data_IF_686606604618
#
_entry.id   IF_686606604618
#
_cell.length_a   1.000
_cell.length_b   1.000
_cell.length_c   1.000
_cell.angle_alpha   90.00
_cell.angle_beta   90.00
_cell.angle_gamma   90.00
#
_symmetry.space_group_name_H-M   'P 1'
#
loop_
_entity.id
_entity.type
_entity.pdbx_description
1 polymer ?
#
# COMPACT_ATOMS: atom_id res chain seq x y z
N UNK A 1 -2.35 -70.49 -1.17
CA UNK A 1 -2.12 -68.99 -0.22
C UNK A 1 -1.58 -67.87 -0.94
N UNK A 2 -1.99 -67.17 -1.78
CA UNK A 2 -1.66 -66.24 -2.50
C UNK A 2 -1.27 -64.61 -1.76
N UNK A 3 -0.24 -64.28 -1.39
CA UNK A 3 -0.16 -62.80 -0.75
C UNK A 3 -0.64 -61.86 -1.83
N UNK A 4 -1.92 -61.47 -1.65
CA UNK A 4 -2.33 -60.00 -2.32
C UNK A 4 -0.90 -58.97 -2.85
N UNK A 5 -1.19 -58.61 -3.99
CA UNK A 5 -0.58 -57.19 -4.01
C UNK A 5 -1.49 -56.04 -3.69
N UNK A 6 -0.92 -55.42 -2.82
CA UNK A 6 -1.14 -53.89 -2.94
C UNK A 6 -1.23 -53.20 -3.94
N UNK A 7 -2.42 -53.03 -3.55
CA UNK A 7 -3.39 -51.46 -4.91
C UNK A 7 -2.38 -50.21 -4.01
N UNK A 8 -1.34 -49.80 -5.04
CA UNK A 8 -0.97 -48.12 -4.68
C UNK A 8 -2.10 -47.34 -5.20
N UNK A 9 -2.54 -46.95 -4.59
CA UNK A 9 -3.36 -45.75 -5.14
C UNK A 9 -2.36 -44.62 -5.63
N UNK A 10 -2.43 -44.51 -6.70
CA UNK A 10 -1.79 -43.27 -7.56
C UNK A 10 -2.34 -42.05 -7.06
N UNK A 11 -0.78 -41.59 -6.82
CA UNK A 11 -0.99 -40.14 -6.46
C UNK A 11 -1.08 -39.17 -8.09
N UNK A 12 -2.49 -38.41 -7.99
CA UNK A 12 -2.85 -37.73 -9.26
C UNK A 12 -1.95 -36.90 -9.61
N UNK A 13 -0.72 -36.29 -8.43
CA UNK A 13 0.15 -35.52 -8.54
C UNK A 13 1.26 -35.91 -9.68
N UNK A 14 1.53 -37.53 -9.27
CA UNK A 14 2.38 -38.29 -9.84
C UNK A 14 2.00 -37.93 -11.63
N UNK A 15 1.19 -37.86 -12.24
CA UNK A 15 0.75 -37.89 -13.19
C UNK A 15 0.60 -36.84 -14.12
N UNK A 16 0.35 -35.85 -13.35
CA UNK A 16 -0.23 -34.39 -14.12
C UNK A 16 1.29 -33.67 -14.37
N UNK A 17 2.04 -32.68 -14.95
CA UNK A 17 3.11 -32.23 -15.44
C UNK A 17 2.86 -30.55 -14.40
N UNK A 18 4.05 -30.26 -13.80
CA UNK A 18 4.30 -29.67 -12.56
C UNK A 18 3.19 -27.93 -12.94
N UNK A 19 3.68 -27.31 -14.32
CA UNK A 19 3.22 -26.50 -14.76
C UNK A 19 1.74 -26.08 -15.28
N UNK A 20 0.94 -27.11 -15.47
CA UNK A 20 -0.20 -26.87 -16.00
C UNK A 20 -0.79 -26.95 -13.96
N UNK A 21 -0.21 -27.59 -12.50
CA UNK A 21 -1.18 -27.90 -11.79
C UNK A 21 -0.73 -26.23 -10.73
N UNK A 22 0.31 -25.26 -11.46
CA UNK A 22 0.80 -24.05 -10.64
C UNK A 22 0.07 -23.03 -11.64
N UNK A 23 -0.44 -23.48 -12.75
CA UNK A 23 -1.11 -22.55 -13.59
C UNK A 23 -2.41 -22.67 -12.75
N UNK A 24 -3.17 -23.52 -12.86
CA UNK A 24 -4.73 -23.94 -12.20
C UNK A 24 -4.65 -23.59 -10.48
N UNK A 25 -3.58 -23.69 -10.26
CA UNK A 25 -3.30 -22.91 -8.49
C UNK A 25 -3.35 -21.24 -8.34
N UNK A 26 -2.82 -20.87 -9.44
CA UNK A 26 -2.59 -19.57 -9.35
C UNK A 26 -4.49 -18.76 -9.57
N UNK A 27 -5.18 -19.94 -10.18
CA UNK A 27 -6.46 -18.96 -9.81
C UNK A 27 -7.46 -19.06 -9.29
N UNK A 28 -7.07 -20.14 -8.50
CA UNK A 28 -8.12 -21.00 -7.19
C UNK A 28 -7.49 -19.69 -6.10
N UNK A 29 -8.64 -19.30 -5.00
CA UNK A 29 -8.42 -18.90 -3.93
C UNK A 29 -7.43 -19.16 -3.15
N UNK A 30 -6.60 -18.22 -2.69
CA UNK A 30 -5.50 -18.02 -1.40
C UNK A 30 -5.79 -19.09 -0.38
N UNK A 31 -7.31 -18.97 0.00
CA UNK A 31 -7.10 -19.83 1.39
C UNK A 31 -7.99 -21.22 0.72
N UNK A 32 -8.27 -21.29 -0.09
CA UNK A 32 -8.18 -22.90 -1.36
C UNK A 32 -7.03 -23.95 -1.56
N UNK A 33 -6.11 -22.51 -1.87
CA UNK A 33 -4.36 -23.18 -2.17
C UNK A 33 -4.03 -23.68 -0.74
N UNK A 34 -4.03 -22.51 0.38
CA UNK A 34 -3.24 -23.19 1.85
C UNK A 34 -4.10 -24.63 1.93
N UNK A 35 -5.39 -24.34 2.01
CA UNK A 35 -6.39 -26.06 1.93
C UNK A 35 -5.53 -27.04 1.56
N UNK A 36 -4.81 -27.13 0.02
CA UNK A 36 -4.07 -28.21 -0.63
C UNK A 36 -3.01 -28.62 -0.15
N UNK A 37 -2.41 -27.63 0.88
CA UNK A 37 -1.25 -28.29 1.59
C UNK A 37 -1.22 -28.94 2.67
N UNK A 38 -2.63 -29.64 2.81
CA UNK A 38 -3.17 -30.77 3.60
C UNK A 38 -3.05 -31.84 3.06
N UNK A 39 -3.45 -31.78 1.61
CA UNK A 39 -3.94 -32.92 0.88
C UNK A 39 -2.79 -33.95 0.75
N UNK A 40 -1.64 -34.00 0.24
CA UNK A 40 -0.52 -34.50 0.52
C UNK A 40 0.76 -33.82 0.83
N UNK A 41 2.15 -34.44 0.79
CA UNK A 41 3.74 -33.71 1.36
C UNK A 41 3.89 -33.23 -0.35
N UNK A 42 3.45 -33.82 -1.73
CA UNK A 42 3.55 -33.40 -3.03
C UNK A 42 2.89 -32.07 -3.18
N UNK A 43 1.81 -32.11 -2.33
CA UNK A 43 1.15 -30.49 -2.51
C UNK A 43 1.66 -29.57 -1.98
N UNK A 44 2.05 -29.91 -0.26
CA UNK A 44 2.67 -29.05 0.29
C UNK A 44 3.95 -28.76 -0.62
N UNK A 45 4.86 -29.57 -0.54
CA UNK A 45 6.05 -28.91 -1.63
C UNK A 45 6.35 -28.78 -3.15
N UNK A 46 4.62 -28.16 -3.86
CA UNK A 46 4.40 -27.54 -4.60
C UNK A 46 4.30 -26.39 -4.30
N UNK A 47 3.28 -26.65 -3.32
CA UNK A 47 2.79 -24.95 -2.68
C UNK A 47 3.76 -24.08 -1.58
N UNK A 48 5.01 -24.60 -1.12
CA UNK A 48 5.94 -24.04 -1.01
C UNK A 48 6.94 -23.92 -1.61
N UNK A 49 7.67 -24.31 -2.11
CA UNK A 49 8.61 -24.27 -3.31
C UNK A 49 8.47 -22.78 -3.87
N UNK A 50 9.68 -22.20 -3.56
CA UNK A 50 9.80 -20.26 -3.45
C UNK A 50 9.38 -20.19 -5.23
N UNK A 51 9.83 -20.98 -6.12
CA UNK A 51 9.62 -20.78 -7.56
C UNK A 51 8.19 -20.72 -7.96
N UNK A 52 7.35 -21.69 -7.53
CA UNK A 52 6.08 -21.75 -7.75
C UNK A 52 5.45 -20.25 -6.98
N UNK A 53 5.66 -19.79 -5.47
CA UNK A 53 5.29 -19.02 -4.44
C UNK A 53 4.97 -17.36 -5.87
N UNK A 54 6.34 -17.09 -6.64
CA UNK A 54 5.84 -15.83 -7.56
C UNK A 54 4.67 -16.06 -8.50
N UNK A 55 4.60 -17.46 -9.45
CA UNK A 55 3.78 -17.63 -10.33
C UNK A 55 2.04 -17.89 -9.39
N UNK A 56 1.87 -18.42 -7.64
CA UNK A 56 0.87 -18.32 -7.37
C UNK A 56 0.36 -16.67 -6.56
N UNK A 57 1.02 -16.39 -6.90
CA UNK A 57 0.76 -14.65 -6.61
C UNK A 57 -0.91 -14.52 -7.02
N UNK A 58 -1.41 -13.80 -6.20
CA UNK A 58 -2.88 -13.67 -6.35
C UNK A 58 -3.29 -12.55 -6.70
N UNK A 59 -3.95 -11.82 -7.55
CA UNK A 59 -4.32 -10.65 -7.94
C UNK A 59 -4.55 -9.53 -6.74
N UNK A 60 -4.41 -8.21 -6.57
CA UNK A 60 -5.44 -7.45 -5.63
C UNK A 60 -6.87 -7.95 -5.30
N UNK A 61 -7.68 -7.73 -4.06
CA UNK A 61 -8.68 -7.88 -4.23
C UNK A 61 -9.47 -7.04 -3.84
N UNK A 62 -8.78 -6.19 -3.66
CA UNK A 62 -9.37 -5.17 -2.83
C UNK A 62 -8.73 -3.69 -1.58
N UNK A 63 -9.46 -3.13 -0.82
CA UNK A 63 -8.48 -2.10 -0.65
C UNK A 63 -9.13 -2.16 0.96
N UNK A 64 -8.52 -2.12 2.57
CA UNK A 64 -8.62 -1.72 3.45
C UNK A 64 -8.69 -0.17 3.63
N UNK A 65 -9.55 0.31 4.53
CA UNK A 65 -9.37 1.91 4.59
C UNK A 65 -9.79 1.61 6.21
N UNK A 66 -9.85 2.95 6.44
CA UNK A 66 -9.99 3.30 7.99
C UNK A 66 -11.61 4.03 7.63
N UNK A 67 -12.36 3.74 8.40
CA UNK A 67 -13.98 4.13 9.04
C UNK A 67 -13.59 5.41 9.85
N UNK A 68 -14.12 6.63 9.31
CA UNK A 68 -14.29 7.65 10.19
C UNK A 68 -15.91 7.78 11.15
N UNK A 69 -15.56 7.97 12.16
CA UNK A 69 -16.75 7.56 13.61
C UNK A 69 -17.73 8.30 13.09
N UNK A 70 -19.36 7.59 13.86
CA UNK A 70 -20.42 8.70 14.27
C UNK A 70 -20.67 9.67 15.17
N UNK A 71 -19.58 9.43 16.35
CA UNK A 71 -19.83 10.17 17.76
C UNK A 71 -18.42 9.92 18.63
N UNK A 72 -18.31 11.26 19.36
CA UNK A 72 -17.38 11.48 20.19
C UNK A 72 -16.76 10.73 21.19
N UNK A 73 -17.86 9.59 21.27
CA UNK A 73 -18.12 8.46 22.90
C UNK A 73 -17.19 7.41 22.53
N UNK A 74 -17.06 6.64 20.98
CA UNK A 74 -16.55 5.64 21.11
C UNK A 74 -15.54 5.58 20.25
N UNK A 75 -14.36 4.88 21.49
CA UNK A 75 -12.64 4.85 21.14
C UNK A 75 -12.12 4.11 19.89
N UNK A 76 -13.10 3.02 19.69
CA UNK A 76 -12.43 2.10 19.10
C UNK A 76 -12.23 2.36 17.37
N UNK A 77 -11.10 3.00 16.68
CA UNK A 77 -11.22 2.97 15.32
C UNK A 77 -11.68 1.50 14.69
N UNK A 78 -12.58 1.36 13.49
CA UNK A 78 -12.90 0.79 12.62
C UNK A 78 -12.71 0.68 11.35
N UNK A 79 -12.44 -0.52 10.48
CA UNK A 79 -11.76 -0.62 9.28
C UNK A 79 -12.97 -1.15 8.34
N UNK A 80 -12.97 -0.86 7.28
CA UNK A 80 -14.13 -0.88 5.82
C UNK A 80 -13.33 -2.10 5.03
N UNK A 81 -13.66 -3.07 4.06
CA UNK A 81 -12.53 -3.58 2.99
C UNK A 81 -14.18 -2.92 1.88
N UNK A 82 -13.01 -2.42 1.02
CA UNK A 82 -14.09 -2.16 -0.38
C UNK A 82 -13.35 -3.14 -1.72
N UNK A 83 -14.54 -3.91 -2.20
CA UNK A 83 -13.99 -5.26 -2.97
C UNK A 83 -14.09 -4.91 -4.72
N UNK A 84 -12.83 -4.49 -4.83
CA UNK A 84 -12.61 -4.45 -6.08
C UNK A 84 -12.86 -5.22 -6.91
N UNK A 85 -13.21 -6.91 -7.12
CA UNK A 85 -13.47 -7.82 -7.82
C UNK A 85 -15.05 -8.16 -7.97
N UNK A 86 -15.57 -7.57 -9.37
CA UNK A 86 -17.13 -8.59 -9.64
C UNK A 86 -17.14 -9.75 -9.76
N UNK A 87 -17.22 -10.32 -7.91
CA UNK A 87 -17.51 -11.45 -7.95
C UNK A 87 -19.06 -11.85 -7.55
N UNK A 88 -19.16 -13.54 -8.17
CA UNK A 88 -20.64 -13.68 -7.10
C UNK A 88 -20.35 -14.51 -6.12
N UNK A 89 -19.88 -14.85 -5.66
CA UNK A 89 -19.73 -15.15 -3.87
C UNK A 89 -18.84 -13.70 -3.48
N UNK A 90 -19.21 -13.59 -2.10
CA UNK A 90 -18.52 -12.48 -1.00
C UNK A 90 -17.06 -13.14 -1.07
N UNK A 91 -16.20 -12.13 -0.49
CA UNK A 91 -15.06 -12.59 0.00
C UNK A 91 -15.51 -13.12 1.51
N UNK A 92 -14.54 -14.28 1.77
CA UNK A 92 -14.64 -14.40 3.22
C UNK A 92 -13.42 -13.97 3.90
N UNK A 93 -13.30 -12.20 4.38
CA UNK A 93 -12.68 -11.46 4.28
C UNK A 93 -13.71 -10.91 6.03
N UNK A 94 -12.99 -10.63 6.87
CA UNK A 94 -13.37 -9.57 7.86
C UNK A 94 -12.44 -8.47 8.26
N UNK A 95 -13.28 -7.67 7.46
CA UNK A 95 -12.76 -6.10 7.21
C UNK A 95 -12.42 -5.71 8.79
N UNK A 96 -13.09 -6.09 10.15
CA UNK A 96 -13.01 -5.52 10.99
C UNK A 96 -12.07 -6.06 12.26
N UNK A 97 -11.18 -7.04 11.70
CA UNK A 97 -9.72 -7.52 11.98
C UNK A 97 -10.52 -7.98 13.39
N UNK A 98 -11.34 -8.48 13.31
CA UNK A 98 -12.31 -9.44 14.80
C UNK A 98 -11.20 -10.52 15.82
N UNK A 99 -10.32 -11.14 14.78
CA UNK A 99 -9.07 -11.84 15.45
C UNK A 99 -8.25 -11.19 15.73
N UNK A 100 -7.95 -9.95 15.60
CA UNK A 100 -7.11 -8.98 16.47
C UNK A 100 -7.51 -8.25 17.81
N UNK A 101 -9.08 -7.42 16.81
CA UNK A 101 -9.85 -6.54 18.26
C UNK A 101 -10.10 -7.23 19.15
N UNK A 102 -10.70 -8.34 19.05
CA UNK A 102 -11.41 -9.13 20.29
C UNK A 102 -10.43 -9.73 21.05
N UNK A 103 -9.09 -9.56 21.02
CA UNK A 103 -8.14 -9.72 21.68
C UNK A 103 -7.92 -9.14 23.08
N UNK A 104 -7.58 -9.78 24.43
CA UNK A 104 -7.53 -8.54 25.29
C UNK A 104 -6.12 -7.81 25.23
N UNK A 105 -5.95 -6.38 25.40
CA UNK A 105 -4.90 -6.14 24.94
C UNK A 105 -4.27 -5.20 24.09
N UNK A 106 -5.40 -5.51 23.08
CA UNK A 106 -5.39 -5.02 21.42
C UNK A 106 -6.28 -3.96 21.57
N UNK A 107 -6.44 -2.24 21.41
CA UNK A 107 -7.29 -1.81 21.62
C UNK A 107 -7.83 -0.71 20.40
N UNK A 108 -6.51 -0.08 20.27
CA UNK A 108 -6.27 1.16 19.31
C UNK A 108 -5.58 0.58 18.41
N UNK A 109 -5.34 0.28 16.73
CA UNK A 109 -4.65 -0.11 15.77
C UNK A 109 -5.13 0.88 14.55
N UNK A 110 -3.58 1.55 14.17
CA UNK A 110 -3.63 2.34 13.28
C UNK A 110 -3.36 1.66 11.77
N UNK A 111 -4.33 1.89 10.65
CA UNK A 111 -3.54 1.51 9.39
C UNK A 111 -2.34 2.20 8.77
N UNK A 112 -1.19 1.51 9.23
CA UNK A 112 0.29 2.22 8.46
C UNK A 112 0.74 1.91 7.16
N UNK A 113 1.03 0.50 6.49
CA UNK A 113 1.47 -0.13 5.47
C UNK A 113 0.77 -1.19 5.26
N UNK A 114 0.98 -1.82 4.04
CA UNK A 114 0.92 -3.03 3.17
C UNK A 114 1.42 -3.75 2.21
N UNK A 115 2.06 -4.91 2.74
CA UNK A 115 3.29 -5.36 1.25
C UNK A 115 2.85 -6.53 0.95
N UNK A 116 2.40 -7.29 -0.28
CA UNK A 116 2.24 -8.68 -0.35
C UNK A 116 1.95 -9.44 0.18
N UNK A 117 0.45 -8.70 0.52
CA UNK A 117 -0.67 -9.37 1.79
C UNK A 117 -0.45 -9.44 3.14
N UNK A 118 0.73 -9.16 3.21
CA UNK A 118 1.00 -8.48 4.62
C UNK A 118 -0.07 -7.32 4.89
N UNK A 119 -0.05 -7.09 6.32
CA UNK A 119 -0.93 -5.59 6.93
C UNK A 119 -0.33 -5.36 7.72
N UNK A 120 0.17 -3.96 8.21
CA UNK A 120 0.71 -3.41 9.21
C UNK A 120 -0.15 -2.60 9.72
N UNK A 121 -0.28 -2.77 11.74
CA UNK A 121 -0.92 -1.99 12.16
C UNK A 121 -0.20 -1.47 13.09
N UNK A 122 0.28 0.17 13.66
CA UNK A 122 0.43 0.72 14.71
C UNK A 122 -0.32 0.73 15.76
N UNK A 123 -0.02 -0.17 16.74
CA UNK A 123 -1.08 -0.31 17.86
C UNK A 123 -0.66 0.82 19.45
N UNK A 124 -1.59 1.38 19.81
CA UNK A 124 -1.55 1.98 20.90
C UNK A 124 -1.78 1.44 22.43
N UNK A 125 -1.94 2.18 23.59
CA UNK A 125 -2.75 1.92 24.48
C UNK A 125 -4.03 2.26 24.93
N UNK A 126 -4.22 3.70 24.07
CA UNK A 126 -5.37 4.60 24.13
C UNK A 126 -5.38 5.19 22.71
N UNK A 127 -5.81 6.68 22.25
CA UNK A 127 -5.74 7.26 21.44
C UNK A 127 -4.25 7.61 20.36
N UNK A 128 -4.35 8.35 19.18
CA UNK A 128 -3.06 7.86 18.67
C UNK A 128 -1.99 9.13 19.15
N UNK A 129 -2.44 10.04 20.03
CA UNK A 129 -1.79 10.84 20.71
C UNK A 129 -1.51 10.23 22.15
N UNK A 130 -1.57 8.67 22.34
CA UNK A 130 -1.28 7.66 23.57
C UNK A 130 0.33 7.27 23.17
N UNK A 131 0.63 6.92 23.85
CA UNK A 131 2.30 6.16 24.26
C UNK A 131 1.69 4.80 22.52
N UNK A 132 2.38 4.50 22.09
CA UNK A 132 2.80 3.54 21.16
C UNK A 132 3.51 2.92 22.41
N UNK A 133 2.60 1.03 21.83
CA UNK A 133 3.09 -0.13 22.29
C UNK A 133 3.39 -0.37 21.28
N UNK A 134 3.68 -0.14 20.21
CA UNK A 134 4.55 -1.31 18.93
C UNK A 134 3.89 -0.93 17.89
N UNK A 135 3.96 -2.53 17.17
CA UNK A 135 3.39 -3.08 15.39
C UNK A 135 2.84 -3.80 15.91
N UNK A 136 1.84 -4.28 14.72
CA UNK A 136 1.13 -5.72 14.42
C UNK A 136 1.08 -5.70 13.16
N UNK A 137 1.72 -6.99 12.74
CA UNK A 137 1.71 -7.46 11.28
C UNK A 137 0.74 -8.58 11.21
N UNK A 138 0.03 -8.83 10.32
CA UNK A 138 -1.00 -9.93 10.13
C UNK A 138 -1.32 -10.20 8.86
N UNK A 139 -1.37 -11.40 8.34
CA UNK A 139 -1.85 -11.80 6.99
C UNK A 139 -3.93 -11.33 7.45
N UNK A 140 -4.52 -11.04 6.61
CA UNK A 140 -5.68 -10.91 7.07
C UNK A 140 -6.30 -12.91 6.29
N UNK A 141 -5.83 -12.92 5.05
CA UNK A 141 -6.07 -14.52 4.72
C UNK A 141 -5.78 -15.50 5.46
N UNK A 142 -4.45 -15.87 6.27
CA UNK A 142 -4.35 -16.87 7.20
C UNK A 142 -4.96 -16.52 8.80
N UNK A 143 -5.45 -15.62 9.25
CA UNK A 143 -5.82 -14.70 10.17
C UNK A 143 -4.51 -14.93 11.34
N UNK A 144 -3.38 -14.93 10.89
CA UNK A 144 -1.99 -15.29 11.56
C UNK A 144 -1.46 -13.84 11.80
N UNK A 145 -0.91 -13.54 12.74
CA UNK A 145 0.09 -12.34 12.97
C UNK A 145 1.16 -12.38 14.02
N UNK A 146 1.81 -11.17 14.25
CA UNK A 146 2.75 -10.99 15.31
C UNK A 146 2.67 -9.61 15.74
N UNK A 147 3.36 -9.80 16.58
CA UNK A 147 3.59 -8.41 17.46
C UNK A 147 5.24 -7.94 17.16
N UNK A 148 5.10 -6.93 16.82
CA UNK A 148 6.95 -6.02 17.08
C UNK A 148 7.06 -5.29 18.04
N UNK A 149 7.65 -5.52 19.13
CA UNK A 149 8.10 -4.73 19.50
C UNK A 149 8.33 -3.09 19.36
N UNK A 150 7.74 -1.64 20.01
CA UNK A 150 8.24 -0.57 19.77
C UNK A 150 9.84 -0.29 19.38
N UNK A 151 10.00 0.58 18.81
CA UNK A 151 11.68 1.05 18.77
C UNK A 151 12.04 2.54 19.04
N UNK A 152 13.14 3.22 19.20
CA UNK A 152 12.98 4.40 19.70
C UNK A 152 12.19 5.20 20.84
N UNK A 153 12.42 6.18 21.12
CA UNK A 153 11.98 7.15 22.07
C UNK A 153 10.14 7.29 21.55
N UNK A 154 9.66 7.13 22.24
CA UNK A 154 7.78 7.04 22.08
C UNK A 154 7.23 8.41 21.86
N UNK A 155 8.13 9.79 22.04
CA UNK A 155 8.03 11.04 21.76
C UNK A 155 8.44 11.04 20.40
N UNK A 156 9.12 10.36 19.64
CA UNK A 156 9.33 10.67 18.37
C UNK A 156 8.91 10.48 17.20
N UNK A 157 8.52 10.97 15.76
CA UNK A 157 7.80 11.03 14.99
C UNK A 157 8.35 9.87 13.95
N UNK A 158 7.62 9.04 13.82
CA UNK A 158 8.40 7.89 12.85
C UNK A 158 7.14 7.13 11.97
N UNK A 159 8.22 6.57 11.18
CA UNK A 159 7.05 6.02 9.82
C UNK A 159 7.67 5.03 9.71
N UNK A 160 7.18 3.41 9.89
CA UNK A 160 7.10 2.54 9.62
C UNK A 160 6.94 1.78 8.34
N UNK A 161 7.66 1.05 7.45
CA UNK A 161 7.14 0.22 6.68
C UNK A 161 7.60 -0.83 6.00
N UNK A 162 6.70 -1.77 5.84
CA UNK A 162 6.93 -3.13 5.53
C UNK A 162 7.34 -3.67 4.16
N UNK A 163 8.26 -4.38 4.33
CA UNK A 163 9.38 -4.99 3.45
C UNK A 163 9.19 -6.80 3.64
N UNK A 164 8.10 -7.09 2.48
CA UNK A 164 8.22 -8.55 2.30
C UNK A 164 7.88 -8.93 0.74
N UNK A 165 8.83 -9.80 0.74
CA UNK A 165 8.94 -11.08 -0.73
C UNK A 165 8.03 -11.82 -0.18
N UNK A 166 6.86 -12.43 -0.69
CA UNK A 166 6.75 -14.19 -0.31
C UNK A 166 7.30 -15.12 -1.07
N UNK A 167 7.91 -14.90 -2.53
CA UNK A 167 8.85 -15.61 -3.33
C UNK A 167 10.48 -16.03 -2.61
N UNK A 168 10.87 -14.79 -1.85
CA UNK A 168 12.27 -14.68 -1.06
C UNK A 168 12.11 -15.01 0.48
N UNK A 169 11.55 -15.04 0.84
CA UNK A 169 11.25 -15.48 2.79
C UNK A 169 9.89 -15.11 2.92
N UNK A 170 10.01 -16.50 4.03
CA UNK A 170 8.89 -16.62 5.01
C UNK A 170 8.65 -15.59 5.78
N UNK A 171 9.65 -14.63 6.21
CA UNK A 171 10.39 -13.55 6.90
C UNK A 171 9.51 -12.03 6.31
N UNK A 172 9.02 -11.27 7.00
CA UNK A 172 8.93 -10.02 6.82
C UNK A 172 10.05 -9.28 7.85
N UNK A 173 10.53 -8.30 7.12
CA UNK A 173 10.90 -6.57 7.56
C UNK A 173 9.87 -5.69 7.97
N UNK A 174 10.37 -4.84 8.69
CA UNK A 174 10.10 -3.53 9.25
C UNK A 174 11.21 -2.39 8.89
N UNK A 175 10.99 -1.48 8.06
CA UNK A 175 11.71 -0.49 8.20
C UNK A 175 11.29 0.94 8.64
N UNK A 176 11.89 1.88 9.74
CA UNK A 176 11.43 2.33 10.65
C UNK A 176 12.07 3.96 10.26
N UNK A 177 11.51 5.04 9.77
CA UNK A 177 12.72 6.29 9.90
C UNK A 177 11.96 6.71 11.29
N UNK A 178 12.92 7.51 12.01
CA UNK A 178 12.72 8.71 12.98
C UNK A 178 12.63 9.80 12.19
N UNK A 179 12.09 11.17 12.29
CA UNK A 179 12.08 11.91 11.94
C UNK A 179 11.73 13.37 12.27
N UNK A 180 12.62 14.26 12.47
CA UNK A 180 12.25 15.43 13.39
C UNK A 180 11.55 16.57 12.79
N UNK A 181 11.09 17.69 13.63
CA UNK A 181 9.54 18.16 12.92
C UNK A 181 10.22 19.07 12.03
N UNK A 182 11.21 19.29 11.56
CA UNK A 182 11.97 20.11 10.45
C UNK A 182 12.25 18.95 8.93
N UNK A 183 10.99 18.02 9.11
CA UNK A 183 11.49 17.11 8.32
C UNK A 183 12.29 16.04 8.01
N UNK A 184 13.58 16.14 8.97
CA UNK A 184 14.96 15.46 8.54
C UNK A 184 15.08 14.67 9.27
N UNK A 185 15.50 13.18 8.36
CA UNK A 185 15.51 12.01 8.69
C UNK A 185 16.64 11.87 9.80
N UNK A 186 16.46 11.20 11.32
CA UNK A 186 17.69 11.08 12.10
C UNK A 186 18.27 9.86 11.99
N UNK A 187 17.45 8.80 12.01
CA UNK A 187 17.56 7.30 12.30
C UNK A 187 16.57 6.42 11.37
N UNK A 188 17.52 5.69 10.97
CA UNK A 188 16.83 4.54 10.65
C UNK A 188 16.53 2.95 11.26
N UNK A 189 15.68 1.74 11.27
CA UNK A 189 15.65 1.68 11.84
C UNK A 189 15.16 -0.07 11.16
N UNK A 190 15.77 -1.36 11.12
CA UNK A 190 15.37 -2.08 10.28
C UNK A 190 14.98 -3.39 11.25
N UNK A 191 14.21 -4.00 11.56
CA UNK A 191 13.53 -5.09 11.97
C UNK A 191 13.29 -6.25 11.51
N UNK A 192 13.98 -7.69 11.67
CA UNK A 192 13.49 -8.51 11.30
C UNK A 192 12.78 -9.67 11.75
N UNK A 193 11.79 -10.31 11.23
CA UNK A 193 11.07 -11.12 11.63
C UNK A 193 11.66 -12.88 11.86
N UNK A 194 12.60 -12.64 11.65
CA UNK A 194 13.26 -14.26 11.08
C UNK A 194 14.42 -14.16 13.12
N UNK A 195 14.74 -12.98 13.42
CA UNK A 195 15.94 -12.82 14.39
C UNK A 195 15.14 -11.99 15.37
N UNK A 196 13.93 -11.68 15.38
CA UNK A 196 13.00 -11.16 16.57
C UNK A 196 14.10 -9.57 16.54
N UNK A 197 14.87 -9.25 16.54
CA UNK A 197 15.15 -8.25 16.73
C UNK A 197 15.56 -6.85 15.89
N UNK A 198 15.33 -5.58 16.34
CA UNK A 198 15.44 -4.52 15.70
C UNK A 198 17.25 -3.98 15.71
N UNK A 199 17.18 -3.51 14.65
CA UNK A 199 19.13 -3.15 14.08
C UNK A 199 19.24 -1.40 13.89
N UNK A 200 19.94 -0.99 14.68
CA UNK A 200 20.03 0.32 14.40
C UNK A 200 21.02 0.53 13.24
N UNK A 201 20.77 1.22 11.96
CA UNK A 201 21.52 1.69 11.59
C UNK A 201 22.38 2.67 11.89
N UNK A 202 23.82 2.44 12.48
CA UNK A 202 24.58 3.28 13.34
C UNK A 202 25.08 4.14 11.91
N UNK A 203 25.07 5.17 12.38
CA UNK A 203 26.10 6.54 11.46
C UNK A 203 27.18 6.53 11.49
N UNK A 204 28.16 5.91 10.32
CA UNK A 204 29.33 6.22 10.51
C UNK A 204 29.94 7.30 10.05
N UNK A 205 29.84 8.95 10.58
CA UNK A 205 29.87 10.18 10.22
C UNK A 205 31.32 10.68 9.48
N UNK A 206 32.39 9.19 9.31
CA UNK A 206 33.40 9.26 8.60
C UNK A 206 33.89 8.48 7.54
N UNK A 207 32.98 8.01 7.32
CA UNK A 207 32.74 7.17 5.92
C UNK A 207 31.97 7.86 4.38
N UNK A 208 31.70 8.77 4.72
CA UNK A 208 30.87 9.43 3.70
C UNK A 208 31.15 10.49 2.80
N UNK A 209 31.95 9.72 1.20
CA UNK A 209 32.08 10.66 0.50
C UNK A 209 32.06 9.69 -0.48
N UNK A 210 30.38 9.07 -0.60
CA UNK A 210 29.51 8.23 -1.71
C UNK A 210 28.85 9.56 -1.83
N UNK A 211 27.98 9.52 -3.22
CA UNK A 211 27.57 10.41 -3.71
C UNK A 211 25.66 9.78 -3.24
N UNK A 212 25.47 8.51 -2.64
CA UNK A 212 24.77 7.55 -2.35
C UNK A 212 24.29 7.55 -0.60
N UNK A 213 25.06 8.31 0.29
CA UNK A 213 25.71 8.40 1.72
C UNK A 213 25.07 9.48 1.77
N UNK A 214 24.75 10.80 1.64
CA UNK A 214 24.42 11.85 2.14
C UNK A 214 22.95 12.39 1.78
N UNK A 215 22.10 11.05 1.39
CA UNK A 215 20.88 10.99 1.29
C UNK A 215 20.03 10.94 2.39
N UNK A 216 20.49 11.14 3.77
CA UNK A 216 19.75 11.18 5.11
C UNK A 216 19.81 12.99 5.33
N UNK A 217 20.76 13.83 4.65
CA UNK A 217 20.27 15.23 4.81
C UNK A 217 19.34 15.46 3.69
N UNK A 218 18.41 14.68 2.94
CA UNK A 218 17.32 15.54 2.25
C UNK A 218 15.86 15.17 3.81
N UNK A 219 14.77 16.54 3.27
CA UNK A 219 13.62 16.50 3.88
C UNK A 219 12.84 14.89 3.29
N UNK A 220 12.46 14.81 4.77
CA UNK A 220 10.90 13.80 4.00
C UNK A 220 9.75 14.17 4.20
N UNK A 221 9.48 13.73 2.57
CA UNK A 221 8.11 14.60 2.66
C UNK A 221 6.71 14.14 3.63
N UNK A 222 6.04 14.77 4.65
CA UNK A 222 5.31 14.52 5.75
C UNK A 222 4.11 14.52 5.19
N UNK A 223 3.41 15.12 3.59
CA UNK A 223 2.29 15.27 3.28
C UNK A 223 2.06 14.36 3.10
N UNK A 224 0.51 13.86 2.79
CA UNK A 224 -0.40 12.50 3.05
C UNK A 224 1.04 11.45 3.47
N UNK A 225 0.23 10.22 4.29
CA UNK A 225 1.10 9.23 4.81
C UNK A 225 2.15 8.98 3.18
N UNK A 226 3.51 9.14 3.59
CA UNK A 226 4.40 8.62 2.23
C UNK A 226 4.37 7.26 2.34
N UNK A 227 3.97 7.00 0.71
CA UNK A 227 4.52 6.10 0.01
C UNK A 227 5.96 5.46 -0.16
N UNK A 228 6.01 4.21 0.64
CA UNK A 228 7.38 3.61 0.60
C UNK A 228 7.23 2.10 -0.17
N UNK A 229 7.11 2.10 -1.70
CA UNK A 229 6.81 1.03 -1.86
C UNK A 229 8.10 -0.07 -2.10
N UNK A 230 7.54 -1.31 -1.39
CA UNK A 230 8.60 -2.30 -1.95
C UNK A 230 8.76 -3.07 -3.09
N UNK A 231 9.97 -3.20 -4.22
CA UNK A 231 9.91 -3.38 -5.44
C UNK A 231 11.75 -3.82 -5.64
N UNK A 232 11.88 -4.70 -6.14
CA UNK A 232 12.86 -5.76 -6.49
C UNK A 232 13.69 -5.62 -5.68
N UNK A 233 13.43 -5.81 -4.02
CA UNK A 233 14.33 -5.94 -2.75
C UNK A 233 14.74 -4.93 -2.26
N UNK A 234 14.14 -3.82 -2.51
CA UNK A 234 14.23 -2.66 -2.06
C UNK A 234 13.09 -1.51 -1.70
N UNK A 235 13.43 -0.77 -0.50
CA UNK A 235 12.18 -0.04 -0.33
C UNK A 235 12.48 1.31 -1.15
N UNK A 236 11.45 1.98 -1.71
CA UNK A 236 11.57 3.69 -2.04
C UNK A 236 10.77 4.31 -1.70
N UNK A 237 11.75 5.50 -1.10
CA UNK A 237 11.33 6.23 -0.75
C UNK A 237 11.59 8.03 -1.03
N UNK A 238 10.14 8.73 -1.51
CA UNK A 238 10.89 9.97 -1.80
C UNK A 238 11.86 11.39 -0.71
N UNK A 239 12.73 11.81 -1.44
CA UNK A 239 12.76 12.83 -0.22
C UNK A 239 13.13 13.98 -1.40
N UNK A 240 13.59 15.04 -0.72
CA UNK A 240 13.69 16.43 -1.03
C UNK A 240 15.15 16.90 -0.88
N UNK A 241 15.77 17.36 -2.12
CA UNK A 241 17.10 17.90 -2.18
C UNK A 241 17.25 19.06 -2.56
N UNK A 242 17.20 20.45 -2.07
CA UNK A 242 17.39 21.81 -2.11
C UNK A 242 16.16 21.79 -3.38
N UNK A 243 14.88 22.09 -3.10
CA UNK A 243 13.79 21.89 -3.71
C UNK A 243 13.57 20.79 -5.14
N UNK A 244 14.16 19.55 -5.16
CA UNK A 244 14.90 18.53 -5.82
C UNK A 244 14.14 17.32 -5.67
N UNK A 245 13.24 17.23 -6.00
CA UNK A 245 12.48 15.91 -5.76
C UNK A 245 13.62 14.35 -6.17
N UNK A 246 13.80 13.24 -5.41
CA UNK A 246 14.70 12.32 -5.81
C UNK A 246 13.92 10.79 -5.26
N UNK A 247 13.83 9.89 -5.49
CA UNK A 247 13.90 8.60 -4.85
C UNK A 247 15.18 8.27 -4.50
N UNK A 248 15.37 7.71 -3.41
CA UNK A 248 16.10 6.49 -2.58
C UNK A 248 15.49 5.56 -2.58
N UNK A 249 16.64 4.44 -3.09
CA UNK A 249 16.48 2.91 -3.31
C UNK A 249 16.77 2.67 -1.89
N UNK A 250 16.12 1.98 -0.62
CA UNK A 250 16.70 1.41 0.58
C UNK A 250 16.65 -0.26 0.42
N UNK A 251 17.69 -0.75 1.48
CA UNK A 251 17.60 -2.29 1.74
C UNK A 251 16.46 -2.05 2.60
N UNK A 252 16.47 -3.25 3.56
CA UNK A 252 15.76 -3.31 4.90
C UNK A 252 16.87 -3.10 6.10
N UNK A 253 17.86 -3.07 5.76
CA UNK A 253 19.05 -1.97 6.53
C UNK A 253 18.57 -1.15 6.96
N UNK A 254 18.32 0.02 6.21
CA UNK A 254 18.04 1.56 5.53
C UNK A 254 19.21 2.09 5.33
N UNK A 255 20.43 1.27 4.35
CA UNK A 255 21.19 1.75 3.32
C UNK A 255 21.05 2.10 1.83
N UNK A 256 21.44 2.79 1.56
CA UNK A 256 21.12 3.69 0.22
C UNK A 256 21.84 2.43 -0.51
N UNK A 257 21.30 2.37 -1.88
CA UNK A 257 21.19 1.23 -3.09
C UNK A 257 21.45 2.12 -3.97
N UNK A 258 20.57 3.06 -4.28
CA UNK A 258 20.11 3.47 -5.64
C UNK A 258 19.52 4.84 -5.12
N UNK A 259 19.93 6.15 -5.67
CA UNK A 259 19.11 7.68 -6.15
C UNK A 259 19.00 7.57 -7.49
N UNK A 260 17.13 8.05 -8.08
CA UNK A 260 16.74 8.12 -9.13
C UNK A 260 15.93 9.23 -8.60
N UNK A 261 16.49 10.17 -10.41
CA UNK A 261 16.07 11.30 -10.49
C UNK A 261 14.31 10.87 -11.20
N UNK A 262 13.61 12.22 -10.57
CA UNK A 262 12.05 11.86 -11.01
C UNK A 262 11.87 12.80 -12.13
N UNK A 263 11.13 12.29 -13.01
CA UNK A 263 10.66 12.92 -14.29
C UNK A 263 10.13 14.99 -13.88
N UNK A 264 11.06 15.63 -14.25
CA UNK A 264 11.11 17.41 -14.05
C UNK A 264 9.88 17.66 -13.52
N UNK A 265 9.73 18.22 -12.07
CA UNK A 265 8.27 18.47 -11.07
C UNK A 265 8.91 20.38 -11.09
N UNK A 266 9.47 20.93 -11.93
CA UNK A 266 10.29 22.25 -11.99
C UNK A 266 9.13 23.68 -11.54
N UNK A 267 8.57 23.14 -12.75
CA UNK A 267 6.86 24.00 -12.83
C UNK A 267 6.56 24.26 -11.20
N UNK A 268 6.29 25.70 -10.96
CA UNK A 268 5.25 25.38 -9.65
C UNK A 268 3.29 25.06 -9.76
N UNK A 269 3.23 25.13 -11.07
CA UNK A 269 2.40 24.62 -11.23
C UNK A 269 1.91 23.11 -11.43
N UNK A 270 3.02 22.02 -11.12
CA UNK A 270 2.98 20.72 -11.21
C UNK A 270 3.40 20.10 -9.32
N UNK A 271 2.91 18.89 -9.00
CA UNK A 271 3.03 18.31 -8.19
C UNK A 271 3.16 16.85 -8.10
N UNK A 272 3.56 16.49 -7.21
CA UNK A 272 3.88 14.93 -6.72
C UNK A 272 1.83 14.65 -6.53
N UNK A 273 1.14 14.04 -6.85
CA UNK A 273 0.19 13.15 -6.41
C UNK A 273 -0.05 11.35 -6.12
N UNK A 274 1.13 10.29 -6.50
CA UNK A 274 1.31 9.47 -6.01
C UNK A 274 2.64 9.05 -6.37
N UNK A 275 3.05 8.05 -5.52
CA UNK A 275 4.02 6.89 -5.96
C UNK A 275 3.87 5.54 -5.49
N UNK A 276 4.31 4.43 -6.34
CA UNK A 276 3.88 3.34 -5.61
C UNK A 276 3.97 2.59 -6.64
N UNK A 277 3.55 1.24 -6.33
CA UNK A 277 4.32 0.04 -7.45
C UNK A 277 2.50 -0.41 -8.04
N UNK A 278 3.25 -0.85 -9.64
CA UNK A 278 2.28 -1.49 -10.18
C UNK A 278 2.99 -2.73 -11.14
N UNK A 279 2.95 -3.82 -11.44
CA UNK A 279 3.11 -4.56 -12.68
C UNK A 279 4.89 -4.78 -12.08
N UNK A 280 5.31 -5.15 -11.13
CA UNK A 280 6.45 -4.78 -11.10
C UNK A 280 7.49 -3.58 -10.82
N UNK A 281 6.50 -2.72 -11.48
CA UNK A 281 7.55 -1.16 -11.86
C UNK A 281 7.05 -0.20 -10.95
N UNK A 282 8.03 0.98 -10.64
CA UNK A 282 7.36 2.11 -9.89
C UNK A 282 6.54 3.11 -10.81
N UNK A 283 5.62 3.17 -10.05
CA UNK A 283 4.82 4.44 -10.81
C UNK A 283 4.67 5.62 -10.30
N UNK A 284 5.31 7.11 -10.91
CA UNK A 284 5.14 8.22 -10.35
C UNK A 284 4.13 8.82 -11.24
N UNK A 285 3.17 9.39 -10.73
CA UNK A 285 1.98 10.56 -10.54
C UNK A 285 2.22 11.69 -10.17
N UNK A 286 2.07 12.88 -11.47
CA UNK A 286 1.88 14.28 -11.20
C UNK A 286 0.42 14.82 -11.33
N UNK A 287 0.16 16.33 -10.42
CA UNK A 287 -0.98 16.91 -11.38
C UNK A 287 -0.66 17.90 -11.43
N UNK A 288 -0.97 18.48 -12.48
CA UNK A 288 -0.39 19.89 -12.86
C UNK A 288 -2.05 20.63 -13.46
N UNK A 289 -1.81 22.11 -12.79
CA UNK A 289 -2.77 22.77 -12.99
C UNK A 289 -2.88 23.43 -14.35
N UNK A 290 -4.27 23.25 -15.03
CA UNK A 290 -4.40 23.84 -16.25
C UNK A 290 -5.15 25.29 -16.02
N UNK A 291 -5.71 25.60 -15.37
CA UNK A 291 -6.96 26.30 -14.96
C UNK A 291 -6.73 26.64 -12.95
N UNK A 292 -5.98 27.76 -12.35
CA UNK A 292 -6.15 27.60 -11.28
C UNK A 292 -7.62 27.57 -10.92
N UNK A 293 -8.27 28.81 -11.40
CA UNK A 293 -9.70 29.44 -11.03
C UNK A 293 -10.87 28.25 -10.98
N UNK A 294 -10.47 27.56 -12.17
CA UNK A 294 -11.32 26.23 -12.77
C UNK A 294 -10.99 24.58 -12.29
N UNK A 295 -9.58 24.94 -11.51
CA UNK A 295 -9.25 23.89 -10.58
C UNK A 295 -8.98 22.44 -11.68
N UNK A 296 -8.82 22.99 -13.29
CA UNK A 296 -8.69 21.78 -13.92
C UNK A 296 -7.24 21.04 -13.85
N UNK A 297 -7.06 19.98 -13.86
CA UNK A 297 -6.23 19.42 -13.57
C UNK A 297 -5.69 18.13 -14.39
N UNK A 298 -4.60 18.19 -15.00
CA UNK A 298 -3.80 17.28 -16.06
C UNK A 298 -3.02 16.49 -15.04
N UNK A 299 -3.66 14.87 -15.00
CA UNK A 299 -2.59 13.78 -14.55
C UNK A 299 -1.86 13.00 -15.99
N UNK A 300 -0.56 12.90 -15.25
CA UNK A 300 0.38 12.52 -15.55
C UNK A 300 1.13 11.41 -15.15
N UNK A 301 1.26 9.92 -15.57
CA UNK A 301 1.56 8.61 -15.35
C UNK A 301 2.98 8.33 -15.67
N UNK A 302 3.68 8.30 -14.78
CA UNK A 302 4.81 7.68 -15.57
C UNK A 302 5.12 6.22 -14.83
N UNK A 303 6.10 5.77 -15.51
CA UNK A 303 6.57 4.29 -15.44
C UNK A 303 8.05 3.84 -15.79
N UNK A 304 8.72 3.70 -14.24
CA UNK A 304 10.30 3.79 -14.32
C UNK A 304 10.53 2.07 -15.47
N UNK A 305 10.69 2.38 -16.58
CA UNK A 305 11.05 1.46 -17.48
C UNK A 305 11.83 0.51 -17.19
N UNK A 306 12.82 1.20 -17.56
CA UNK A 306 14.63 0.53 -17.51
C UNK A 306 14.93 1.36 -15.91
N UNK A 307 15.04 -0.14 -14.87
CA UNK A 307 15.32 0.70 -13.74
C UNK A 307 16.72 0.75 -13.58
N UNK A 308 17.43 0.11 -14.25
CA UNK A 308 19.12 0.17 -14.30
C UNK A 308 19.30 1.10 -15.13
N UNK A 309 18.97 1.99 -16.24
CA UNK A 309 19.08 3.45 -16.66
C UNK A 309 18.36 3.99 -16.37
N UNK A 310 17.47 3.72 -15.35
CA UNK A 310 16.63 5.04 -14.72
C UNK A 310 15.68 6.38 -15.52
N UNK A 311 15.40 5.20 -16.19
CA UNK A 311 14.66 5.55 -17.03
C UNK A 311 13.19 5.72 -17.78
N UNK A 312 12.57 6.68 -17.18
CA UNK A 312 10.56 6.92 -17.10
C UNK A 312 10.66 7.17 -18.17
N UNK A 313 9.39 6.63 -18.86
CA UNK A 313 8.15 6.82 -19.69
C UNK A 313 7.29 7.46 -19.18
N UNK A 314 6.31 8.20 -20.23
CA UNK A 314 4.92 8.73 -19.37
C UNK A 314 4.01 7.53 -20.46
N UNK A 315 3.36 6.82 -19.72
CA UNK A 315 2.55 5.90 -19.57
C UNK A 315 1.07 6.45 -20.21
N UNK A 316 0.77 7.25 -19.63
CA UNK A 316 -0.68 8.37 -20.09
C UNK A 316 -0.86 9.65 -19.46
N UNK A 317 -1.76 10.13 -19.83
CA UNK A 317 -2.28 11.19 -19.39
C UNK A 317 -4.09 11.16 -18.89
N UNK A 318 -4.76 12.32 -17.92
CA UNK A 318 -5.77 11.77 -18.30
C UNK A 318 -6.13 13.40 -17.49
N UNK A 319 -7.08 14.07 -18.50
CA UNK A 319 -7.41 15.48 -17.77
C UNK A 319 -8.69 14.85 -16.57
N UNK A 320 -9.13 16.40 -15.85
CA UNK A 320 -9.91 15.41 -14.63
C UNK A 320 -11.05 15.66 -15.17
N UNK A 321 -11.92 17.22 -16.17
CA UNK A 321 -12.76 17.81 -16.74
C UNK A 321 -13.41 16.60 -17.76
N UNK A 322 -12.37 15.74 -18.68
CA UNK A 322 -12.60 14.68 -20.05
C UNK A 322 -13.05 13.42 -19.29
N UNK A 323 -13.05 13.19 -17.84
CA UNK A 323 -13.08 11.89 -16.80
C UNK A 323 -14.53 11.97 -15.93
N UNK A 324 -14.64 13.25 -15.87
CA UNK A 324 -15.65 13.84 -14.44
C UNK A 324 -16.12 14.93 -15.09
N UNK A 325 -16.47 15.09 -16.19
CA UNK A 325 -17.33 16.46 -17.21
C UNK A 325 -16.79 17.88 -16.58
N UNK A 326 -17.28 18.43 -17.28
CA UNK A 326 -17.54 20.24 -16.93
C UNK A 326 -17.97 20.79 -15.53
N UNK A 327 -18.97 19.79 -15.28
CA UNK A 327 -20.08 20.35 -14.49
C UNK A 327 -21.23 18.94 -13.64
N UNK A 328 -20.38 18.09 -12.96
CA UNK A 328 -21.42 17.22 -12.69
C UNK A 328 -21.95 17.36 -11.50
N UNK A 329 -23.41 18.04 -11.82
CA UNK A 329 -24.71 18.62 -11.49
C UNK A 329 -24.77 18.03 -9.79
N UNK A 330 -24.00 19.56 -9.68
CA UNK A 330 -24.41 19.92 -7.78
C UNK A 330 -25.42 20.13 -7.83
N UNK A 331 -26.75 19.57 -7.39
CA UNK A 331 -27.80 19.68 -6.52
C UNK A 331 -28.14 20.15 -5.72
N UNK A 332 -26.96 21.21 -5.86
CA UNK A 332 -26.64 22.53 -4.13
C UNK A 332 -27.40 23.91 -4.58
N UNK A 333 -28.34 24.45 -4.30
CA UNK A 333 -29.31 25.23 -3.98
C UNK A 333 -27.88 26.84 -3.76
N UNK A 334 -28.66 27.33 -4.43
CA UNK A 334 -28.13 28.92 -4.64
C UNK A 334 -27.01 29.27 -3.10
N UNK A 335 -26.00 29.30 -3.10
CA UNK A 335 -24.95 30.13 -2.12
C UNK A 335 -24.11 29.77 -1.78
N UNK A 336 -23.76 28.47 -2.15
CA UNK A 336 -21.89 27.74 -2.15
C UNK A 336 -21.14 28.00 -2.84
N UNK A 337 -20.27 28.12 -2.70
CA UNK A 337 -19.05 28.19 -3.97
C UNK A 337 -18.45 26.83 -3.65
N UNK A 338 -18.35 25.68 -4.48
CA UNK A 338 -18.22 24.27 -3.83
C UNK A 338 -17.23 24.22 -5.01
N UNK A 339 -15.72 23.04 -4.65
CA UNK A 339 -14.78 23.00 -5.64
C UNK A 339 -14.57 21.21 -5.80
N UNK A 340 -14.52 20.99 -6.79
CA UNK A 340 -14.35 19.71 -7.23
C UNK A 340 -12.25 19.32 -6.42
N UNK A 341 -12.70 17.47 -6.65
CA UNK A 341 -11.09 17.52 -5.98
C UNK A 341 -10.99 16.51 -6.53
N UNK A 342 -9.93 15.99 -6.98
CA UNK A 342 -9.61 14.51 -7.41
C UNK A 342 -7.92 13.87 -6.63
N UNK A 343 -8.57 12.84 -5.52
CA UNK A 343 -7.31 12.18 -4.85
C UNK A 343 -6.97 10.84 -5.57
N UNK A 344 -5.48 10.59 -6.11
CA UNK A 344 -5.00 9.21 -6.74
C UNK A 344 -4.97 8.38 -5.08
N UNK A 345 -5.82 7.47 -5.31
CA UNK A 345 -5.71 6.59 -3.60
C UNK A 345 -4.76 5.53 -3.85
N UNK A 346 -4.82 4.53 -4.96
CA UNK A 346 -3.89 3.53 -5.18
C UNK A 346 -3.97 3.11 -7.06
N UNK A 347 -3.03 2.00 -7.04
CA UNK A 347 -3.04 1.89 -9.26
C UNK A 347 -3.00 0.04 -8.82
N UNK A 348 -4.27 -0.55 -9.42
CA UNK A 348 -4.19 -1.74 -9.34
C UNK A 348 -2.67 -2.50 -9.96
N UNK A 349 -2.49 -3.45 -8.84
CA UNK A 349 -1.18 -4.13 -8.91
C UNK A 349 -0.85 -4.92 -9.98
N UNK A 350 -1.80 -5.60 -11.08
CA UNK A 350 -1.65 -6.34 -12.18
C UNK A 350 -2.36 -5.39 -13.42
N UNK A 351 -2.45 -4.28 -13.43
CA UNK A 351 -3.45 -3.57 -14.57
C UNK A 351 -3.35 -2.41 -14.46
N UNK A 352 -3.89 -1.34 -15.42
CA UNK A 352 -3.06 -0.20 -16.20
C UNK A 352 -4.79 0.51 -15.59
N UNK A 353 -4.83 0.25 -14.14
CA UNK A 353 -6.24 0.46 -13.62
C UNK A 353 -5.78 1.55 -12.33
N UNK A 354 -6.58 2.87 -12.47
CA UNK A 354 -6.12 3.78 -11.16
C UNK A 354 -7.55 3.77 -10.52
N UNK A 355 -7.60 4.07 -9.37
CA UNK A 355 -8.29 4.23 -8.28
C UNK A 355 -8.23 5.94 -7.45
N UNK A 356 -9.67 6.30 -7.81
CA UNK A 356 -9.65 7.70 -7.46
C UNK A 356 -10.60 8.39 -6.19
N UNK A 357 -10.12 9.09 -5.62
CA UNK A 357 -11.28 9.78 -4.34
C UNK A 357 -11.80 10.80 -5.15
N UNK A 358 -13.14 10.85 -6.06
CA UNK A 358 -13.70 12.00 -6.36
C UNK A 358 -14.95 12.72 -5.19
N UNK A 359 -14.23 14.31 -4.88
CA UNK A 359 -15.12 14.72 -4.05
C UNK A 359 -15.36 15.89 -4.39
N UNK A 360 -16.11 16.74 -3.28
CA UNK A 360 -16.58 18.46 -3.53
C UNK A 360 -16.22 18.66 -2.20
N UNK A 361 -15.87 19.97 -2.00
CA UNK A 361 -15.42 21.00 -0.88
C UNK A 361 -16.02 22.32 -0.69
N UNK A 362 -16.57 23.00 0.51
CA UNK A 362 -17.04 23.98 0.28
C UNK A 362 -15.43 25.19 0.49
N UNK A 363 -16.04 25.81 -0.12
CA UNK A 363 -14.87 27.02 0.17
C UNK A 363 -14.92 28.31 0.69
N UNK A 364 -15.79 27.99 1.49
CA UNK A 364 -16.34 29.04 2.82
C UNK A 364 -16.15 28.42 4.01
N UNK A 365 -15.98 27.18 4.10
CA UNK A 365 -15.64 26.55 5.21
C UNK A 365 -13.84 25.58 5.34
N UNK A 366 -13.01 26.92 5.45
CA UNK A 366 -12.10 26.66 5.27
C UNK A 366 -10.89 26.06 6.86
N UNK A 367 -12.08 25.43 7.76
CA UNK A 367 -11.26 25.48 9.03
C UNK A 367 -10.71 23.86 9.59
N UNK A 368 -11.17 23.02 8.83
CA UNK A 368 -10.97 21.65 8.87
C UNK A 368 -11.09 20.99 6.87
N UNK A 369 -9.85 20.70 6.49
CA UNK A 369 -9.65 20.24 4.94
C UNK A 369 -10.83 18.74 5.65
N UNK A 370 -10.48 18.20 6.33
CA UNK A 370 -11.11 16.93 6.58
C UNK A 370 -12.53 16.33 7.20
N UNK A 371 -13.30 17.82 7.57
CA UNK A 371 -14.41 17.30 8.74
C UNK A 371 -15.99 17.42 7.96
N UNK A 372 -15.86 18.09 6.68
CA UNK A 372 -17.63 18.44 6.00
C UNK A 372 -17.45 18.24 4.02
N UNK A 373 -17.29 16.56 4.24
CA UNK A 373 -17.98 15.97 2.73
C UNK A 373 -19.26 16.54 2.66
N UNK A 374 -19.18 16.56 0.71
CA UNK A 374 -20.45 16.61 0.60
C UNK A 374 -21.01 15.02 0.15
N UNK A 375 -20.48 14.41 -1.05
CA UNK A 375 -20.40 13.39 -1.61
C UNK A 375 -18.79 12.91 -1.10
N UNK A 376 -18.17 11.26 -1.44
CA UNK A 376 -17.22 10.89 -2.03
C UNK A 376 -18.02 9.73 -3.16
N UNK A 377 -16.72 9.79 -4.44
CA UNK A 377 -17.13 8.69 -4.78
C UNK A 377 -15.27 7.91 -5.19
N UNK A 378 -15.40 6.51 -5.14
CA UNK A 378 -13.97 6.03 -5.37
C UNK A 378 -14.40 5.24 -6.77
N UNK A 379 -13.53 5.71 -7.70
CA UNK A 379 -13.75 5.87 -9.07
C UNK A 379 -12.48 5.35 -9.68
N UNK A 380 -12.16 4.04 -10.53
CA UNK A 380 -11.83 3.51 -10.99
C UNK A 380 -11.67 3.63 -12.71
N UNK A 381 -10.21 4.16 -13.10
CA UNK A 381 -9.85 4.67 -14.55
C UNK A 381 -9.08 3.68 -15.13
N UNK A 382 -9.67 3.29 -16.29
CA UNK A 382 -8.62 2.31 -17.06
C UNK A 382 -7.77 3.32 -17.91
N UNK A 383 -6.68 2.78 -18.37
CA UNK A 383 -5.78 4.19 -19.15
C UNK A 383 -5.83 3.15 -20.30
N UNK A 384 -6.00 2.30 -20.53
CA UNK A 384 -5.61 1.22 -21.83
C UNK A 384 -6.99 1.84 -22.69
N UNK A 385 -8.49 1.88 -21.50
CA UNK A 385 -9.68 1.95 -22.74
C UNK A 385 -9.90 3.54 -22.69
N UNK A 386 -9.48 4.16 -21.73
CA UNK A 386 -9.84 5.27 -21.09
C UNK A 386 -11.49 5.70 -20.37
N UNK A 387 -11.93 4.29 -20.04
CA UNK A 387 -13.05 4.21 -19.32
C UNK A 387 -13.22 4.54 -17.82
N UNK A 388 -14.00 5.05 -17.46
CA UNK A 388 -14.47 5.40 -16.13
C UNK A 388 -15.34 4.75 -15.35
N UNK A 389 -15.32 3.94 -13.90
CA UNK A 389 -16.07 3.29 -13.49
C UNK A 389 -16.38 3.77 -12.09
N UNK A 390 -17.44 4.16 -11.41
CA UNK A 390 -17.91 3.86 -10.16
C UNK A 390 -17.81 2.77 -9.18
N UNK A 391 -16.87 2.48 -8.39
CA UNK A 391 -16.77 1.49 -7.14
C UNK A 391 -17.69 1.41 -6.23
N UNK A 392 -17.80 2.95 -5.55
CA UNK A 392 -18.24 2.92 -4.34
C UNK A 392 -18.65 4.77 -4.31
N UNK A 393 -19.55 4.66 -3.20
CA UNK A 393 -20.20 6.47 -3.17
C UNK A 393 -19.95 6.27 -1.68
N UNK A 394 -19.52 6.87 -1.02
CA UNK A 394 -19.44 6.98 0.43
C UNK A 394 -20.57 8.26 1.19
N UNK A 395 -20.77 8.23 1.91
CA UNK A 395 -21.48 9.75 2.81
C UNK A 395 -20.50 10.58 3.46
N UNK A 396 -20.72 11.86 3.69
CA UNK A 396 -20.05 12.62 4.37
C UNK A 396 -19.01 12.55 5.30
N UNK A 397 -18.56 11.00 6.01
CA UNK A 397 -18.02 10.70 7.21
C UNK A 397 -16.68 9.60 7.01
N UNK A 398 -17.11 9.13 5.41
CA UNK A 398 -16.31 7.85 5.33
C UNK A 398 -15.17 8.69 4.67
N UNK A 399 -13.45 8.64 5.24
CA UNK A 399 -12.56 9.39 4.64
C UNK A 399 -11.66 8.10 4.19
N UNK A 400 -11.58 7.90 3.03
CA UNK A 400 -10.32 7.50 2.23
C UNK A 400 -9.00 7.42 3.07
N UNK A 401 -8.31 8.01 4.06
CA UNK A 401 -7.96 8.43 4.40
C UNK A 401 -6.76 7.11 4.68
N UNK A 402 -5.01 6.90 4.40
CA UNK A 402 -4.56 5.34 4.79
C UNK A 402 -5.63 4.32 4.34
N UNK A 403 -4.59 3.87 2.98
CA UNK A 403 -5.63 2.93 2.06
C UNK A 403 -4.16 1.89 2.64
N UNK A 404 -4.87 0.46 2.31
CA UNK A 404 -3.87 -0.29 2.82
C UNK A 404 -4.40 -1.40 1.55
N UNK A 405 -3.70 -2.09 0.35
CA UNK A 405 -4.04 -3.23 -0.62
C UNK A 405 -3.84 -4.30 -0.30
N UNK A 406 -5.15 -5.02 -0.46
CA UNK A 406 -5.01 -6.48 -0.22
C UNK A 406 -5.22 -7.06 -1.68
N UNK A 407 -3.53 -8.14 -1.53
CA UNK A 407 -3.45 -9.07 -2.12
C UNK A 407 -3.46 -10.30 -1.42
N UNK A 408 -4.16 -11.31 -1.51
CA UNK A 408 -4.51 -12.62 -0.78
C UNK A 408 -2.77 -13.27 -0.82
N UNK A 409 -2.39 -13.80 0.71
CA UNK A 409 -1.07 -14.68 0.70
C UNK A 409 -1.27 -15.79 1.77
N UNK A 410 -0.94 -16.84 1.30
CA UNK A 410 -1.00 -18.22 2.54
C UNK A 410 -0.07 -19.11 2.65
#
# INVERSE_FOLDING_TARGET
MDRAKGSTSGSAVGDVPVDPLVEILSRVPAKSVCRFKCVSKAWLDLITDPHHRKKLAQAMQGLFCHKSKKSEDDQSYSFSFIDLAARSVPLDIDPSFSFLTELPGIRFLYLRDSCNGLVLFEHHEGSEDSTRLGYIVCNPTTKEWKVVPACGSPTSLTFPYLAFDPAVSSHFNLVQFQVEEDEKILSVYGYSSETGAWCENQIDEQGEEGQLEGWRRFNFLLGNPPRCPFVNGFLHLIVLDKDQMKIVALDVQGKARRMIPVPDVADSRRWMCYFGESQGQLHYMTQESLDAHKRKYKLSIWVLQDYCAQEWVLKGTMNTNEVFGENSDTGVTEGFEVVECVEVVDIHQHCNVVFFTHFWVDQNRSVDFFTHFLKRKLVAYDLDSKEVSTISTFDDRECLLHTARYVPYF
#
